data_IF_905238527728
#
_entry.id   IF_905238527728
#
_cell.length_a   1.000
_cell.length_b   1.000
_cell.length_c   1.000
_cell.angle_alpha   90.00
_cell.angle_beta   90.00
_cell.angle_gamma   90.00
#
_symmetry.space_group_name_H-M   'P 1'
#
loop_
_entity.id
_entity.type
_entity.pdbx_description
1 polymer ?
#
# COMPACT_ATOMS: atom_id res chain seq x y z
N UNK A 1 -12.51 -18.05 6.20
CA UNK A 1 -12.38 -17.51 5.81
C UNK A 1 -12.84 -16.05 5.41
N UNK A 2 -12.10 -15.47 5.75
CA UNK A 2 -12.97 -14.09 5.94
C UNK A 2 -13.36 -13.40 4.38
N UNK A 3 -14.43 -12.79 4.14
CA UNK A 3 -14.35 -12.35 2.57
C UNK A 3 -14.38 -11.34 2.51
N UNK A 4 -13.84 -10.66 3.42
CA UNK A 4 -14.05 -9.16 4.31
C UNK A 4 -12.65 -8.32 3.24
N UNK A 5 -11.95 -9.26 2.55
CA UNK A 5 -10.50 -9.06 1.83
C UNK A 5 -11.32 -8.87 0.27
N UNK A 6 -12.60 -9.32 -0.47
CA UNK A 6 -13.16 -9.68 -1.61
C UNK A 6 -14.17 -7.71 -1.32
N UNK A 7 -13.84 -6.92 -2.06
CA UNK A 7 -14.79 -5.83 -2.32
C UNK A 7 -16.53 -6.59 -2.73
N UNK A 8 -17.41 -6.07 -1.76
CA UNK A 8 -18.07 -6.73 -2.22
C UNK A 8 -19.10 -6.06 -3.47
N UNK A 9 -18.67 -4.78 -3.76
CA UNK A 9 -19.44 -4.46 -4.82
C UNK A 9 -18.18 -3.23 -5.96
N UNK A 10 -18.53 -2.53 -6.99
CA UNK A 10 -17.54 -1.67 -7.34
C UNK A 10 -17.55 -0.49 -6.33
N UNK A 11 -18.66 0.24 -5.73
CA UNK A 11 -18.78 1.16 -4.68
C UNK A 11 -17.66 1.38 -3.78
N UNK A 12 -17.68 -1.05 -3.15
CA UNK A 12 -16.57 -0.31 -1.86
C UNK A 12 -15.52 -0.36 -2.78
N UNK A 13 -15.11 -1.05 -3.62
CA UNK A 13 -13.40 -1.14 -4.16
C UNK A 13 -12.68 0.30 -5.14
N UNK A 14 -14.17 1.44 -5.02
CA UNK A 14 -13.74 2.98 -5.45
C UNK A 14 -13.17 2.98 -4.10
N UNK A 15 -14.08 2.77 -2.45
CA UNK A 15 -13.67 3.47 -1.90
C UNK A 15 -12.35 3.01 -0.85
N UNK A 16 -11.55 1.82 -1.79
CA UNK A 16 -10.44 1.20 -1.12
C UNK A 16 -9.03 1.65 -1.85
N UNK A 17 -9.54 2.51 -2.88
CA UNK A 17 -8.42 3.74 -3.16
C UNK A 17 -8.09 4.48 -2.59
N UNK A 18 -6.30 4.45 -2.07
CA UNK A 18 -6.13 5.69 -1.66
C UNK A 18 -5.48 6.61 -2.64
N UNK A 19 -5.09 7.72 -2.05
CA UNK A 19 -4.57 8.63 -3.08
C UNK A 19 -3.70 9.25 -2.32
N UNK A 20 -2.47 9.08 -3.25
CA UNK A 20 -0.69 9.32 -2.60
C UNK A 20 0.06 10.37 -3.63
N UNK A 21 0.77 11.53 -3.38
CA UNK A 21 1.74 11.74 -4.17
C UNK A 21 3.24 10.81 -4.32
N UNK A 22 3.11 10.49 -5.73
CA UNK A 22 4.32 9.86 -6.22
C UNK A 22 4.78 10.86 -7.21
N UNK A 23 6.13 11.07 -6.67
CA UNK A 23 6.79 12.36 -7.37
C UNK A 23 6.03 13.38 -7.15
N UNK A 24 5.04 13.81 -6.49
CA UNK A 24 4.24 15.28 -6.96
C UNK A 24 3.02 14.96 -7.54
N UNK A 25 2.76 13.70 -8.21
CA UNK A 25 1.40 13.35 -8.87
C UNK A 25 0.53 12.59 -8.14
N UNK A 26 -0.39 13.11 -7.78
CA UNK A 26 -1.91 12.63 -6.86
C UNK A 26 -2.01 11.42 -8.05
N UNK A 27 -1.73 9.95 -6.93
CA UNK A 27 -1.70 8.93 -7.25
C UNK A 27 -3.02 7.88 -6.71
N UNK A 28 -3.73 7.81 -7.36
CA UNK A 28 -4.94 6.44 -6.95
C UNK A 28 -4.47 5.09 -6.86
N UNK A 29 -3.75 4.73 -5.16
CA UNK A 29 -3.49 3.16 -5.12
C UNK A 29 -4.29 2.60 -4.40
N UNK A 30 -5.23 1.16 -5.15
CA UNK A 30 -6.26 0.16 -5.21
C UNK A 30 -5.36 -0.38 -3.90
N UNK A 31 -6.36 -0.69 -2.69
CA UNK A 31 -6.07 -0.98 -1.59
C UNK A 31 -5.09 -1.05 -0.81
N UNK A 32 -3.96 -0.39 -0.91
CA UNK A 32 -2.97 0.35 -0.18
C UNK A 32 -2.84 0.50 1.03
N UNK A 33 -4.13 0.45 1.75
CA UNK A 33 -4.23 0.51 3.00
C UNK A 33 -4.23 -0.96 3.55
N UNK A 34 -5.14 -2.08 3.29
CA UNK A 34 -5.22 -3.55 3.02
C UNK A 34 -3.64 -3.96 3.03
N UNK A 35 -2.98 -3.47 2.09
CA UNK A 35 -1.75 -3.80 1.84
C UNK A 35 -0.95 -3.37 2.86
N UNK A 36 -1.00 -2.13 2.95
CA UNK A 36 -0.41 -1.77 4.42
C UNK A 36 -0.43 -3.10 5.68
N UNK A 37 -1.77 -3.05 5.97
CA UNK A 37 -2.18 -4.25 7.47
C UNK A 37 -1.63 -5.15 6.94
N UNK A 38 -1.58 -6.16 6.06
CA UNK A 38 -1.40 -7.20 5.68
C UNK A 38 0.51 -7.06 5.86
N UNK A 39 0.99 -6.09 5.46
CA UNK A 39 2.67 -6.00 5.70
C UNK A 39 2.83 -6.37 6.96
N UNK A 40 2.02 -5.13 7.87
CA UNK A 40 2.52 -5.04 8.95
C UNK A 40 2.13 -6.59 9.91
N UNK A 41 1.52 -6.93 9.55
CA UNK A 41 0.94 -9.01 10.18
C UNK A 41 1.89 -9.05 10.13
N UNK A 42 3.02 -8.90 8.57
CA UNK A 42 4.23 -10.22 8.81
C UNK A 42 5.36 -9.99 9.38
N UNK A 43 5.13 -8.39 9.82
CA UNK A 43 6.40 -7.99 10.70
C UNK A 43 7.58 -8.28 10.00
N UNK A 44 7.78 -7.57 8.86
CA UNK A 44 9.28 -8.01 8.28
C UNK A 44 10.60 -6.71 8.73
N UNK A 45 11.38 -7.75 9.28
CA UNK A 45 12.49 -7.66 10.12
C UNK A 45 13.61 -6.06 10.11
N UNK A 46 13.21 -5.75 8.91
CA UNK A 46 13.29 -4.35 8.05
C UNK A 46 13.03 -3.84 7.40
N UNK A 47 13.54 -2.35 7.03
CA UNK A 47 12.73 -1.57 5.81
C UNK A 47 12.56 -1.89 4.71
N UNK A 48 13.64 -2.57 4.04
CA UNK A 48 13.91 -3.22 2.76
C UNK A 48 13.10 -3.93 2.86
N UNK A 49 12.76 -5.18 3.62
CA UNK A 49 11.79 -6.45 3.31
C UNK A 49 10.36 -5.47 3.59
N UNK A 50 10.35 -4.87 4.39
CA UNK A 50 8.78 -4.29 4.11
C UNK A 50 8.58 -3.60 2.72
N UNK A 51 9.62 -2.61 2.18
CA UNK A 51 9.38 -1.98 1.19
C UNK A 51 9.21 -2.46 -0.24
N UNK A 52 9.85 -4.18 -0.40
CA UNK A 52 9.64 -5.10 -1.11
C UNK A 52 8.49 -5.63 -0.76
N UNK A 53 7.97 -6.27 0.60
CA UNK A 53 6.51 -6.84 0.34
C UNK A 53 5.21 -5.95 -0.11
N UNK A 54 5.39 -4.78 0.23
CA UNK A 54 4.48 -3.50 0.24
C UNK A 54 4.53 -3.68 -1.80
N UNK A 55 5.21 -3.37 -2.22
CA UNK A 55 5.43 -3.43 -3.69
C UNK A 55 4.73 -5.09 -4.26
N UNK A 56 5.54 -6.02 -4.07
CA UNK A 56 4.99 -7.03 -3.89
C UNK A 56 3.56 -7.08 -4.05
N UNK A 57 2.78 -6.27 -3.20
CA UNK A 57 1.47 -6.55 -3.12
C UNK A 57 0.45 -5.92 -3.89
N UNK A 58 1.11 -4.81 -3.84
CA UNK A 58 0.26 -3.25 -4.56
C UNK A 58 0.69 -3.43 -6.22
N UNK A 59 1.49 -4.30 -6.54
CA UNK A 59 1.84 -4.59 -8.02
C UNK A 59 0.71 -6.07 -8.72
N UNK A 60 -0.15 -6.41 -7.46
CA UNK A 60 -1.24 -7.15 -8.05
C UNK A 60 -2.42 -6.28 -8.31
N UNK A 61 -2.60 -5.43 -7.67
CA UNK A 61 -3.98 -4.56 -7.95
C UNK A 61 -3.53 -3.16 -8.68
N UNK A 62 -2.42 -2.97 -8.78
CA UNK A 62 -1.86 -1.79 -9.43
C UNK A 62 -0.93 -2.01 -10.28
N UNK A 63 -1.24 -1.75 -12.06
CA UNK A 63 0.05 -1.42 -12.83
C UNK A 63 1.10 -0.15 -12.09
N UNK A 64 2.24 -0.20 -11.74
CA UNK A 64 3.67 0.21 -11.06
C UNK A 64 4.45 0.40 -12.63
N UNK A 65 4.62 1.48 -13.63
CA UNK A 65 5.97 1.48 -14.82
C UNK A 65 7.39 1.26 -13.97
N UNK A 66 7.88 0.65 -14.54
CA UNK A 66 9.32 0.19 -14.43
C UNK A 66 10.14 1.23 -13.97
N UNK A 67 10.03 2.61 -14.86
CA UNK A 67 10.90 3.69 -14.44
C UNK A 67 10.68 4.65 -13.54
N UNK A 68 9.57 4.60 -12.70
CA UNK A 68 9.10 4.76 -11.76
C UNK A 68 8.96 3.89 -10.24
N UNK A 69 9.21 2.98 -10.32
CA UNK A 69 8.90 1.98 -9.20
C UNK A 69 9.60 2.36 -8.16
N UNK A 70 10.74 2.94 -7.97
CA UNK A 70 11.19 3.62 -6.82
C UNK A 70 10.59 4.96 -6.09
N UNK A 71 9.75 5.58 -6.89
CA UNK A 71 9.12 6.59 -6.72
C UNK A 71 8.08 6.14 -6.11
N UNK A 72 7.03 5.36 -6.18
CA UNK A 72 6.63 3.97 -5.73
C UNK A 72 6.58 3.88 -4.26
N UNK A 73 8.06 2.82 -4.24
CA UNK A 73 8.48 2.27 -3.04
C UNK A 73 8.85 3.22 -1.61
N UNK A 74 9.55 4.61 -2.40
CA UNK A 74 9.14 5.71 -1.40
C UNK A 74 8.11 5.83 -0.78
N UNK A 75 7.10 6.43 -1.63
CA UNK A 75 5.67 7.29 -1.43
C UNK A 75 4.70 5.65 -0.14
N UNK A 76 5.14 4.48 -0.90
CA UNK A 76 4.07 3.49 -0.23
C UNK A 76 5.37 3.49 1.47
N UNK A 77 6.47 3.46 1.14
CA UNK A 77 6.91 3.31 2.30
C UNK A 77 6.71 4.85 3.65
N UNK A 78 6.48 5.46 3.23
CA UNK A 78 6.65 6.61 3.73
C UNK A 78 4.96 7.00 4.46
N UNK A 79 3.83 5.79 4.05
CA UNK A 79 2.55 5.84 4.48
C UNK A 79 2.95 4.35 4.83
N UNK A 80 3.70 3.47 5.04
CA UNK A 80 3.49 2.50 5.74
C UNK A 80 4.19 3.43 7.23
N UNK A 81 5.17 3.44 7.61
CA UNK A 81 5.52 4.59 8.30
C UNK A 81 4.92 5.47 9.20
N UNK A 82 3.77 6.07 8.48
CA UNK A 82 2.95 7.30 9.23
C UNK A 82 2.17 6.23 9.60
N UNK A 83 1.31 5.06 9.25
CA UNK A 83 0.38 3.98 9.57
C UNK A 83 1.31 3.31 11.16
N UNK A 84 2.55 2.91 12.00
CA UNK A 84 2.90 2.71 12.50
C UNK A 84 3.77 3.91 13.43
N UNK A 85 3.60 5.29 13.63
CA UNK A 85 3.87 6.20 14.28
C UNK A 85 2.63 6.97 15.04
N UNK A 86 1.53 6.56 13.91
CA UNK A 86 0.18 7.25 14.52
C UNK A 86 -0.71 6.11 15.60
N UNK A 87 0.49 5.17 15.87
CA UNK A 87 -0.20 3.94 16.98
C UNK A 87 1.31 4.44 18.47
N UNK A 88 1.78 4.87 18.54
CA UNK A 88 2.43 5.79 19.76
C UNK A 88 1.17 6.54 20.59
N UNK A 89 1.17 5.90 22.11
CA UNK A 89 0.42 6.51 22.97
C UNK A 89 -0.06 7.70 22.44
#
# INVERSE_FOLDING_TARGET
MNNDRIPCCAADALRRIRQIPVNGIMTGITMLDESIADVKEQNPGCDAAVSEALMKKIRVYNYVPPGVAEAYARAIMEEYKKSVQEKGP
#
